data_IF_293388015353
#
_entry.id   IF_293388015353
#
_cell.length_a   1.000
_cell.length_b   1.000
_cell.length_c   1.000
_cell.angle_alpha   90.00
_cell.angle_beta   90.00
_cell.angle_gamma   90.00
#
_symmetry.space_group_name_H-M   'P 1'
#
loop_
_entity.id
_entity.type
_entity.pdbx_description
1 polymer ?
#
# COMPACT_ATOMS: atom_id res chain seq x y z
N UNK A 1 9.16 -2.38 -27.61
CA UNK A 1 8.42 -3.06 -26.82
C UNK A 1 9.00 -3.38 -25.63
N UNK A 2 8.55 -3.44 -24.49
CA UNK A 2 9.49 -4.44 -22.88
C UNK A 2 9.25 -5.65 -22.74
N UNK A 3 10.24 -6.10 -22.78
CA UNK A 3 10.42 -7.86 -22.63
C UNK A 3 9.45 -8.31 -22.35
N UNK A 4 9.01 -9.66 -22.17
CA UNK A 4 7.75 -10.26 -20.96
C UNK A 4 8.19 -10.82 -19.93
N UNK A 5 9.39 -10.95 -19.89
CA UNK A 5 10.15 -11.11 -18.14
C UNK A 5 9.86 -9.54 -17.78
N UNK A 6 9.64 -8.24 -18.52
CA UNK A 6 9.92 -7.18 -17.66
C UNK A 6 8.64 -6.99 -17.00
N UNK A 7 7.67 -7.06 -18.52
CA UNK A 7 6.36 -6.80 -18.44
C UNK A 7 5.68 -7.61 -16.82
N UNK A 8 5.57 -8.95 -16.77
CA UNK A 8 5.34 -9.76 -16.37
C UNK A 8 5.97 -8.92 -14.67
N UNK A 9 6.79 -9.07 -14.15
CA UNK A 9 7.47 -7.97 -13.01
C UNK A 9 6.96 -6.99 -12.70
N UNK A 10 6.92 -6.28 -13.61
CA UNK A 10 6.03 -5.06 -13.63
C UNK A 10 4.69 -5.20 -13.14
N UNK A 11 3.80 -6.13 -13.43
CA UNK A 11 2.39 -6.82 -13.30
C UNK A 11 2.41 -7.02 -11.72
N UNK A 12 3.47 -8.11 -11.35
CA UNK A 12 3.75 -8.60 -10.36
C UNK A 12 3.95 -7.50 -8.88
N UNK A 13 4.78 -5.92 -9.21
CA UNK A 13 5.29 -5.13 -8.83
C UNK A 13 3.97 -4.32 -8.63
N UNK A 14 3.30 -3.98 -9.41
CA UNK A 14 1.94 -3.50 -8.92
C UNK A 14 0.89 -4.23 -8.19
N UNK A 15 0.79 -5.22 -8.36
CA UNK A 15 0.21 -6.15 -7.91
C UNK A 15 0.55 -5.78 -6.27
N UNK A 16 1.76 -6.05 -6.22
CA UNK A 16 2.46 -6.13 -4.57
C UNK A 16 2.16 -4.18 -3.71
N UNK A 17 2.48 -3.36 -4.76
CA UNK A 17 2.18 -2.06 -4.70
C UNK A 17 0.16 -1.62 -3.89
N UNK A 18 -0.59 -2.15 -4.66
CA UNK A 18 -1.94 -2.67 -4.00
C UNK A 18 -2.07 -3.64 -3.12
N UNK A 19 -1.16 -4.28 -2.47
CA UNK A 19 -1.46 -5.16 -1.56
C UNK A 19 -0.92 -4.71 -0.10
N UNK A 20 0.33 -4.16 -0.51
CA UNK A 20 0.83 -2.79 0.49
C UNK A 20 -0.09 -1.63 0.98
N UNK A 21 -0.79 -1.26 -0.58
CA UNK A 21 -1.56 -0.10 0.06
C UNK A 21 -2.56 -0.60 1.00
N UNK A 22 -3.48 -1.34 0.70
CA UNK A 22 -4.42 -1.98 1.29
C UNK A 22 -4.03 -2.57 2.75
N UNK A 23 -2.57 -3.12 2.64
CA UNK A 23 -2.21 -3.35 4.23
C UNK A 23 -2.18 -2.27 4.83
N UNK A 24 -1.78 -1.05 4.52
CA UNK A 24 -1.26 0.12 5.22
C UNK A 24 -2.98 0.61 5.45
N UNK A 25 -3.85 0.84 4.67
CA UNK A 25 -4.98 1.05 5.03
C UNK A 25 -6.02 0.78 6.09
N UNK A 26 -5.69 -1.36 6.47
CA UNK A 26 -5.92 -2.24 7.34
C UNK A 26 -5.46 -1.81 8.68
N UNK A 27 -4.14 -1.26 8.68
CA UNK A 27 -3.42 -1.09 9.95
C UNK A 27 -4.05 0.63 10.90
N UNK A 28 -4.14 1.33 9.58
CA UNK A 28 -4.92 2.84 9.89
C UNK A 28 -5.71 2.24 10.39
N UNK A 29 -6.97 1.07 9.97
CA UNK A 29 -8.50 1.30 10.66
C UNK A 29 -8.23 0.55 12.07
N UNK A 30 -7.69 -0.23 12.15
CA UNK A 30 -7.12 -0.97 13.38
C UNK A 30 -6.54 -0.34 14.03
N UNK A 31 -5.43 0.92 14.24
CA UNK A 31 -5.01 1.59 14.85
C UNK A 31 -5.99 2.76 15.50
N UNK A 32 -6.57 3.12 14.50
CA UNK A 32 -7.83 4.30 14.78
C UNK A 32 -8.72 3.40 16.36
N UNK A 33 -9.29 2.35 15.78
CA UNK A 33 -10.45 1.63 16.64
C UNK A 33 -9.59 1.39 17.90
N UNK A 34 -8.31 1.13 18.13
CA UNK A 34 -7.32 1.23 19.68
C UNK A 34 -7.07 2.94 20.22
N UNK A 35 -7.75 3.92 19.29
CA UNK A 35 -7.49 5.29 19.81
C UNK A 35 -5.80 5.39 19.75
N UNK A 36 -4.72 4.86 19.13
CA UNK A 36 -3.77 5.63 18.56
C UNK A 36 -3.74 6.45 17.24
N UNK A 37 -4.45 7.26 17.47
CA UNK A 37 -4.73 8.25 16.14
C UNK A 37 -3.64 8.53 15.27
N UNK A 38 -2.59 9.42 15.93
CA UNK A 38 -1.61 9.56 15.30
C UNK A 38 -0.65 8.68 14.41
N UNK A 39 -1.01 6.92 15.11
CA UNK A 39 -0.22 6.17 13.89
C UNK A 39 -1.37 5.95 13.14
N UNK A 40 -2.89 6.00 13.24
CA UNK A 40 -3.58 5.60 12.07
C UNK A 40 -3.42 6.53 11.26
N UNK A 41 -3.03 7.91 11.32
CA UNK A 41 -2.89 8.88 9.98
C UNK A 41 -1.70 8.76 9.22
N UNK A 42 -0.72 7.98 9.76
CA UNK A 42 0.60 8.01 9.65
C UNK A 42 0.41 6.52 8.61
N UNK A 43 -0.11 5.37 9.02
CA UNK A 43 -0.40 4.17 8.53
C UNK A 43 -1.21 4.56 6.64
N UNK A 44 -2.03 5.88 7.19
CA UNK A 44 -3.25 6.51 6.11
C UNK A 44 -2.11 6.94 5.09
N UNK A 45 -1.22 7.92 5.51
CA UNK A 45 -0.59 8.41 4.62
C UNK A 45 0.48 7.48 3.84
N UNK A 46 1.03 6.43 4.14
CA UNK A 46 1.43 5.48 3.46
C UNK A 46 0.46 4.81 2.57
N UNK A 47 -0.27 4.47 2.64
CA UNK A 47 -1.49 4.07 1.88
C UNK A 47 -1.70 5.17 0.71
N UNK A 48 -1.76 6.10 0.69
CA UNK A 48 -1.75 7.45 -0.41
C UNK A 48 -0.62 7.22 -1.05
N UNK A 49 0.77 6.89 -0.43
CA UNK A 49 1.81 6.69 -0.85
C UNK A 49 2.21 5.30 -1.70
N UNK A 50 1.62 4.82 -1.29
CA UNK A 50 1.47 2.93 -2.12
C UNK A 50 0.82 2.82 -3.11
N UNK A 51 0.07 3.76 -3.00
CA UNK A 51 -1.63 4.02 -4.41
C UNK A 51 -0.44 5.06 -5.64
N UNK A 52 0.09 5.94 -5.03
CA UNK A 52 1.04 6.93 -5.70
C UNK A 52 2.72 5.56 -6.58
N UNK A 53 2.89 4.97 -5.71
CA UNK A 53 3.80 4.09 -6.82
C UNK A 53 3.38 3.32 -7.37
#
# INVERSE_FOLDING_TARGET
MISKKIENALNDQINAEFYSAYLYLSMSAYLNDISLTGFANWMRAQYEEEMFH
#
